data_IF_740881737290
#
_entry.id   IF_740881737290
#
_cell.length_a   1.000
_cell.length_b   1.000
_cell.length_c   1.000
_cell.angle_alpha   90.00
_cell.angle_beta   90.00
_cell.angle_gamma   90.00
#
_symmetry.space_group_name_H-M   'P 1'
#
loop_
_entity.id
_entity.type
_entity.pdbx_description
1 polymer ?
#
# COMPACT_ATOMS: atom_id res chain seq x y z
N UNK A 1 -59.70 -19.51 19.03
CA UNK A 1 -58.84 -18.88 18.88
C UNK A 1 -57.63 -19.26 19.04
N UNK A 2 -57.14 -20.08 20.08
CA UNK A 2 -55.71 -20.15 21.01
C UNK A 2 -55.24 -21.22 19.67
N UNK A 3 -55.91 -21.89 19.41
CA UNK A 3 -55.16 -23.03 18.18
C UNK A 3 -54.76 -22.66 17.13
N UNK A 4 -55.05 -21.49 16.72
CA UNK A 4 -54.90 -20.79 15.47
C UNK A 4 -53.54 -20.03 15.54
N UNK A 5 -53.73 -19.40 17.10
CA UNK A 5 -52.19 -18.71 17.70
C UNK A 5 -51.07 -19.88 17.28
N UNK A 6 -51.40 -21.31 17.74
CA UNK A 6 -50.06 -21.79 17.92
C UNK A 6 -49.25 -22.50 16.66
N UNK A 7 -50.53 -22.67 15.47
CA UNK A 7 -50.21 -23.50 14.18
C UNK A 7 -49.47 -21.85 13.64
N UNK A 8 -49.88 -20.73 13.64
CA UNK A 8 -49.29 -19.51 13.74
C UNK A 8 -47.58 -19.22 13.84
N UNK A 9 -47.78 -19.56 15.56
CA UNK A 9 -46.06 -19.40 15.81
C UNK A 9 -45.35 -20.81 15.22
N UNK A 10 -46.13 -22.00 15.16
CA UNK A 10 -44.82 -22.74 14.40
C UNK A 10 -44.96 -22.61 13.06
N UNK A 11 -45.24 -22.36 12.12
CA UNK A 11 -45.57 -21.45 11.01
C UNK A 11 -43.77 -20.59 10.83
N UNK A 12 -44.21 -19.70 11.87
CA UNK A 12 -43.14 -18.23 12.17
C UNK A 12 -41.45 -19.08 12.42
N UNK A 13 -41.50 -20.06 13.44
CA UNK A 13 -40.74 -20.83 13.99
C UNK A 13 -40.05 -21.78 12.34
N UNK A 14 -40.44 -22.52 12.08
CA UNK A 14 -40.10 -23.24 10.87
C UNK A 14 -39.53 -21.68 9.05
N UNK A 15 -40.17 -20.94 9.64
CA UNK A 15 -39.48 -19.71 8.59
C UNK A 15 -38.26 -19.23 9.11
N UNK A 16 -38.21 -18.61 10.15
CA UNK A 16 -37.13 -18.64 10.72
C UNK A 16 -36.43 -19.25 11.10
N UNK A 17 -36.48 -20.41 10.93
CA UNK A 17 -35.42 -21.67 11.01
C UNK A 17 -34.53 -21.07 9.26
N UNK A 18 -35.46 -21.85 8.80
CA UNK A 18 -35.08 -22.16 7.49
C UNK A 18 -33.84 -20.39 6.48
N UNK A 19 -35.00 -19.24 7.49
CA UNK A 19 -33.90 -17.73 6.86
C UNK A 19 -32.43 -18.12 7.43
N UNK A 20 -32.28 -18.71 8.94
CA UNK A 20 -31.37 -18.79 9.52
C UNK A 20 -30.29 -19.73 8.74
N UNK A 21 -30.51 -20.60 8.56
CA UNK A 21 -30.20 -21.74 7.22
C UNK A 21 -29.66 -21.14 5.89
N UNK A 22 -30.37 -20.24 5.35
CA UNK A 22 -30.35 -19.73 3.92
C UNK A 22 -28.95 -18.14 4.23
N UNK A 23 -29.17 -17.68 5.28
CA UNK A 23 -28.12 -16.98 5.62
C UNK A 23 -26.37 -17.43 6.20
N UNK A 24 -26.76 -18.57 7.26
CA UNK A 24 -25.83 -19.38 7.20
C UNK A 24 -24.89 -19.71 5.86
N UNK A 25 -25.62 -20.22 4.37
CA UNK A 25 -25.29 -20.51 3.77
C UNK A 25 -24.86 -19.29 2.67
N UNK A 26 -25.60 -18.09 2.49
CA UNK A 26 -24.75 -17.29 2.28
C UNK A 26 -23.71 -16.53 2.57
N UNK A 27 -23.93 -17.02 4.10
CA UNK A 27 -22.24 -16.54 4.59
C UNK A 27 -20.98 -16.86 4.55
N UNK A 28 -21.59 -18.65 4.57
CA UNK A 28 -20.47 -19.68 4.02
C UNK A 28 -19.95 -19.72 2.48
N UNK A 29 -20.82 -18.66 1.98
CA UNK A 29 -20.53 -19.14 0.47
C UNK A 29 -19.27 -17.30 -0.12
N UNK A 30 -19.77 -16.56 1.19
CA UNK A 30 -18.92 -15.02 1.17
C UNK A 30 -17.84 -15.40 1.05
N UNK A 31 -17.59 -16.14 2.72
CA UNK A 31 -16.54 -16.26 3.24
C UNK A 31 -15.49 -17.32 2.27
N UNK A 32 -15.92 -18.57 1.91
CA UNK A 32 -15.42 -18.93 0.46
C UNK A 32 -15.08 -18.39 -0.31
N UNK A 33 -15.86 -17.35 -1.11
CA UNK A 33 -15.71 -16.59 -2.23
C UNK A 33 -14.26 -15.40 -1.76
N UNK A 34 -14.22 -15.04 -0.13
CA UNK A 34 -12.78 -14.07 0.25
C UNK A 34 -11.91 -15.29 0.47
N UNK A 35 -11.92 -15.98 1.19
CA UNK A 35 -10.47 -17.33 0.67
C UNK A 35 -10.02 -17.46 -0.42
N UNK A 36 -10.96 -17.46 -1.59
CA UNK A 36 -10.41 -17.61 -2.84
C UNK A 36 -9.88 -16.49 -3.10
N UNK A 37 -10.29 -15.62 -3.23
CA UNK A 37 -9.20 -14.19 -3.60
C UNK A 37 -8.61 -13.87 -3.19
N UNK A 38 -8.05 -14.59 -1.55
CA UNK A 38 -7.00 -14.11 -0.50
C UNK A 38 -6.01 -14.75 -1.31
N UNK A 39 -6.12 -16.44 -1.81
CA UNK A 39 -5.89 -17.37 -1.85
C UNK A 39 -5.21 -16.38 -3.73
N UNK A 40 -6.22 -16.36 -4.40
CA UNK A 40 -5.33 -15.69 -5.67
C UNK A 40 -4.26 -14.42 -5.22
N UNK A 41 -4.49 -13.36 -4.71
CA UNK A 41 -3.60 -12.62 -4.42
C UNK A 41 -2.54 -13.15 -4.24
N UNK A 42 -2.27 -14.08 -3.17
CA UNK A 42 -1.13 -14.84 -2.83
C UNK A 42 -0.59 -15.10 -3.70
N UNK A 43 -1.29 -15.99 -4.43
CA UNK A 43 -0.42 -16.44 -5.71
C UNK A 43 -0.28 -15.65 -6.37
N UNK A 44 -0.44 -14.57 -7.20
CA UNK A 44 -0.35 -13.42 -7.83
C UNK A 44 1.11 -12.49 -7.22
N UNK A 45 1.29 -12.48 -5.81
CA UNK A 45 2.18 -11.81 -4.89
C UNK A 45 3.64 -13.09 -5.01
N UNK A 46 2.95 -14.80 -5.14
CA UNK A 46 3.89 -15.74 -5.05
C UNK A 46 4.70 -16.01 -6.61
N UNK A 47 3.48 -15.47 -7.40
CA UNK A 47 4.48 -14.94 -8.89
C UNK A 47 5.47 -13.69 -8.80
N UNK A 48 5.68 -12.74 -8.27
CA UNK A 48 6.52 -12.52 -7.56
C UNK A 48 7.70 -13.25 -6.85
N UNK A 49 8.09 -14.79 -6.90
CA UNK A 49 8.86 -15.74 -6.15
C UNK A 49 9.96 -15.35 -6.22
N UNK A 50 10.80 -14.20 -6.88
CA UNK A 50 12.11 -13.81 -6.77
C UNK A 50 11.97 -12.64 -5.81
N UNK A 51 12.52 -13.19 -4.96
CA UNK A 51 13.07 -11.40 -3.57
C UNK A 51 12.37 -10.17 -4.64
N UNK A 52 12.24 -9.37 -4.66
CA UNK A 52 11.95 -8.24 -5.50
C UNK A 52 12.45 -7.15 -5.02
N UNK A 53 13.69 -7.42 -5.72
CA UNK A 53 15.34 -6.40 -6.11
C UNK A 53 14.27 -4.96 -6.54
N UNK A 54 14.33 -4.17 -5.47
CA UNK A 54 13.80 -2.64 -5.73
C UNK A 54 15.17 -1.85 -5.93
N UNK A 55 15.34 -1.34 -7.34
CA UNK A 55 16.31 -1.21 -7.72
C UNK A 55 15.71 1.00 -7.06
N UNK A 56 16.11 1.26 -6.85
CA UNK A 56 16.25 2.68 -6.47
C UNK A 56 17.71 3.37 -6.82
N UNK A 57 17.50 4.76 -6.86
CA UNK A 57 18.32 5.96 -6.53
C UNK A 57 18.12 6.55 -5.57
N UNK A 58 19.41 6.92 -5.04
CA UNK A 58 19.34 8.38 -4.20
C UNK A 58 20.22 9.35 -4.24
N UNK A 59 20.02 10.33 -3.30
CA UNK A 59 20.67 11.38 -2.98
C UNK A 59 20.93 11.48 -1.82
N UNK A 60 22.16 11.56 -1.13
CA UNK A 60 22.41 11.78 0.15
C UNK A 60 23.08 13.74 0.60
N UNK A 61 22.02 13.77 1.52
CA UNK A 61 22.68 15.42 1.74
C UNK A 61 23.28 15.04 3.31
N UNK A 62 24.48 15.28 2.86
CA UNK A 62 25.12 15.28 4.39
C UNK A 62 24.75 16.96 5.28
N UNK A 63 24.71 16.57 6.61
CA UNK A 63 24.53 17.86 7.45
C UNK A 63 25.84 17.16 8.29
N UNK A 64 26.32 18.38 8.52
CA UNK A 64 27.69 18.43 9.64
C UNK A 64 27.13 18.59 11.24
N UNK A 65 27.41 17.65 12.26
CA UNK A 65 27.16 17.74 13.57
C UNK A 65 27.52 19.20 13.83
N UNK A 66 27.80 19.81 14.17
CA UNK A 66 28.43 21.12 14.32
C UNK A 66 27.03 22.06 13.86
N UNK A 67 26.39 21.74 12.43
CA UNK A 67 25.55 22.92 11.38
C UNK A 67 24.28 23.37 12.66
N UNK A 68 24.07 24.52 12.58
CA UNK A 68 23.01 25.02 13.54
C UNK A 68 21.52 24.61 13.06
N UNK A 69 20.39 24.53 13.46
CA UNK A 69 19.08 23.87 13.21
C UNK A 69 18.67 24.78 11.54
N UNK A 70 19.25 26.03 11.74
CA UNK A 70 18.27 27.18 10.47
C UNK A 70 19.29 27.05 9.59
N UNK A 71 20.42 26.31 9.48
CA UNK A 71 21.27 26.21 8.22
C UNK A 71 20.82 24.61 7.58
N UNK A 72 20.46 23.62 8.75
CA UNK A 72 19.94 22.38 8.19
C UNK A 72 18.49 23.11 7.24
N UNK A 73 17.70 23.90 7.82
CA UNK A 73 16.53 23.73 7.15
C UNK A 73 16.35 24.70 6.06
N UNK A 74 17.74 25.89 6.02
CA UNK A 74 17.42 26.74 4.67
C UNK A 74 17.99 25.50 3.62
N UNK A 75 19.10 24.58 4.61
CA UNK A 75 19.41 23.39 2.83
C UNK A 75 18.56 22.74 2.47
N UNK A 76 17.79 22.00 3.37
CA UNK A 76 16.50 21.43 3.32
C UNK A 76 15.17 22.19 2.00
N UNK A 77 15.31 23.28 2.40
CA UNK A 77 14.07 24.42 1.92
C UNK A 77 14.77 24.87 0.38
N UNK A 78 16.04 24.99 0.24
CA UNK A 78 17.23 25.15 -1.26
C UNK A 78 16.44 23.56 -1.67
N UNK A 79 16.82 22.54 -1.24
CA UNK A 79 16.54 21.15 -1.95
C UNK A 79 14.80 20.76 -2.53
N UNK A 80 14.13 21.63 -1.76
CA UNK A 80 12.62 21.53 -1.90
C UNK A 80 12.62 21.97 -2.74
N UNK A 81 12.90 22.84 -2.98
CA UNK A 81 12.76 23.91 -4.59
C UNK A 81 13.48 23.75 -5.38
N UNK A 82 14.13 23.17 -5.45
CA UNK A 82 15.05 21.97 -6.75
C UNK A 82 14.14 21.17 -7.15
N UNK A 83 13.57 20.05 -6.34
CA UNK A 83 12.81 18.95 -6.59
C UNK A 83 11.76 19.56 -7.22
N UNK A 84 11.06 20.84 -6.75
CA UNK A 84 9.51 21.08 -7.11
C UNK A 84 9.15 22.15 -8.72
N UNK A 85 10.65 22.85 -9.03
CA UNK A 85 11.21 23.85 -9.87
C UNK A 85 11.56 22.62 -11.15
N UNK A 86 12.25 22.00 -10.71
CA UNK A 86 12.43 21.11 -12.07
C UNK A 86 11.30 19.90 -12.12
N UNK A 87 11.20 19.78 -13.68
CA UNK A 87 10.28 18.93 -14.34
C UNK A 87 10.88 17.25 -14.09
N UNK A 88 11.20 16.86 -12.86
CA UNK A 88 11.24 15.40 -12.52
C UNK A 88 10.79 14.31 -12.67
N UNK A 89 9.25 15.19 -12.91
CA UNK A 89 8.25 13.79 -12.72
C UNK A 89 7.38 13.57 -14.35
N UNK A 90 8.25 14.09 -15.36
CA UNK A 90 8.06 14.09 -16.79
C UNK A 90 9.42 13.96 -17.37
N UNK A 91 10.33 13.52 -16.94
CA UNK A 91 11.94 13.02 -17.51
C UNK A 91 12.62 12.15 -16.86
N UNK A 92 11.95 10.48 -16.67
CA UNK A 92 13.00 9.58 -16.37
C UNK A 92 14.37 9.54 -16.71
N UNK A 93 14.93 10.43 -17.05
CA UNK A 93 16.64 10.89 -17.26
C UNK A 93 17.55 12.02 -16.48
N UNK A 94 16.48 12.63 -15.47
CA UNK A 94 17.09 13.76 -14.89
C UNK A 94 17.92 13.67 -13.67
N UNK A 95 17.05 12.36 -13.11
CA UNK A 95 17.70 11.97 -11.65
C UNK A 95 19.41 11.85 -11.31
N UNK A 96 19.40 10.93 -11.92
CA UNK A 96 21.07 10.08 -12.59
C UNK A 96 21.76 11.56 -12.05
N UNK A 97 21.76 12.94 -13.44
CA UNK A 97 22.65 14.04 -13.18
C UNK A 97 21.93 14.81 -11.93
N UNK A 98 21.10 15.11 -11.03
CA UNK A 98 21.26 15.23 -9.93
C UNK A 98 21.76 14.66 -8.99
N UNK A 99 22.08 13.72 -8.81
CA UNK A 99 22.49 12.88 -8.13
C UNK A 99 24.27 12.83 -8.18
N UNK A 100 24.77 13.28 -9.24
CA UNK A 100 25.96 13.37 -9.92
C UNK A 100 26.08 14.41 -9.15
N UNK A 101 25.13 15.61 -9.66
CA UNK A 101 26.18 17.16 -9.69
C UNK A 101 25.89 17.28 -7.62
N UNK A 102 25.12 16.37 -6.86
CA UNK A 102 24.18 17.18 -5.52
C UNK A 102 24.50 16.16 -4.67
N UNK A 103 24.65 14.73 -4.79
CA UNK A 103 24.81 13.73 -3.77
C UNK A 103 26.45 13.89 -3.09
N UNK A 104 26.38 13.63 -1.74
CA UNK A 104 27.42 13.85 -1.04
C UNK A 104 28.03 11.69 -1.38
N UNK A 105 27.08 10.94 -1.52
CA UNK A 105 27.72 9.55 -1.33
C UNK A 105 28.32 8.79 -2.49
N UNK A 106 28.95 8.24 -2.36
CA UNK A 106 30.12 7.60 -3.51
C UNK A 106 29.16 6.95 -4.41
N UNK A 107 28.09 7.02 -4.47
CA UNK A 107 26.85 6.72 -5.82
C UNK A 107 26.88 7.18 -6.66
N UNK A 108 26.85 8.69 -6.10
CA UNK A 108 26.58 10.02 -6.71
C UNK A 108 27.47 9.71 -8.78
N UNK A 109 28.75 9.27 -8.43
CA UNK A 109 29.49 8.93 -10.06
C UNK A 109 28.40 8.52 -10.46
N UNK A 110 27.67 6.93 -10.14
CA UNK A 110 27.03 6.29 -10.93
C UNK A 110 25.23 6.44 -11.09
N UNK A 111 25.30 7.98 -10.69
CA UNK A 111 23.46 8.39 -10.78
C UNK A 111 22.70 7.97 -9.85
N UNK A 112 23.48 7.69 -8.19
CA UNK A 112 22.75 7.39 -7.25
C UNK A 112 22.45 5.98 -7.12
N UNK A 113 22.88 5.57 -7.83
CA UNK A 113 22.68 3.78 -8.01
C UNK A 113 23.80 2.79 -7.16
#
# INVERSE_FOLDING_TARGET
VALVQVALEGLRANQSAKKAEEDAHKKAEVDAARARAMAKRLAEDASFGKVAQAKAQHILLKVSETASFEQIEKKLIGWKAILEDAPYHNQEHDFGELAKAHSECPSAVRGGN
#
